data_IF_643405299744
#
_entry.id   IF_643405299744
#
_cell.length_a   1.000
_cell.length_b   1.000
_cell.length_c   1.000
_cell.angle_alpha   90.00
_cell.angle_beta   90.00
_cell.angle_gamma   90.00
#
_symmetry.space_group_name_H-M   'P 1'
#
loop_
_entity.id
_entity.type
_entity.pdbx_description
1 polymer ?
#
# COMPACT_ATOMS: atom_id res chain seq x y z
N UNK A 1 -13.20 24.35 10.39
CA UNK A 1 -13.43 23.55 9.17
C UNK A 1 -13.47 21.75 10.01
N UNK A 2 -14.20 21.58 9.62
CA UNK A 2 -14.48 20.17 10.09
C UNK A 2 -13.35 18.97 9.61
N UNK A 3 -12.71 18.24 10.57
CA UNK A 3 -11.55 17.16 10.32
C UNK A 3 -12.19 16.23 9.17
N UNK A 4 -11.69 15.84 8.31
CA UNK A 4 -11.99 14.77 7.48
C UNK A 4 -11.49 13.69 8.12
N UNK A 5 -12.11 12.46 8.27
CA UNK A 5 -11.99 11.26 8.54
C UNK A 5 -12.20 10.24 7.60
N UNK A 6 -11.12 8.90 7.12
CA UNK A 6 -11.22 8.09 6.36
C UNK A 6 -11.22 7.01 6.89
N UNK A 7 -12.93 5.92 6.51
CA UNK A 7 -12.91 4.78 6.64
C UNK A 7 -12.28 3.63 6.12
N UNK A 8 -12.59 2.65 6.09
CA UNK A 8 -12.51 1.49 5.68
C UNK A 8 -12.70 1.52 3.86
N UNK A 9 -13.42 1.84 3.58
CA UNK A 9 -13.86 1.90 2.13
C UNK A 9 -13.00 3.11 1.53
N UNK A 10 -12.99 4.58 2.36
CA UNK A 10 -12.25 5.49 1.38
C UNK A 10 -10.46 4.84 1.61
N UNK A 11 -9.98 4.44 2.44
CA UNK A 11 -8.77 3.97 2.67
C UNK A 11 -8.78 2.73 1.41
N UNK A 12 -9.82 1.71 1.08
CA UNK A 12 -9.49 1.11 -0.25
C UNK A 12 -9.28 1.46 -1.04
N UNK A 13 -10.55 2.66 -1.48
CA UNK A 13 -10.54 3.36 -2.51
C UNK A 13 -8.67 4.09 -2.98
N UNK A 14 -8.27 4.59 -1.67
CA UNK A 14 -7.61 5.55 -2.27
C UNK A 14 -6.06 4.17 -2.46
N UNK A 15 -5.92 2.99 -1.55
CA UNK A 15 -5.10 2.49 -2.43
C UNK A 15 -5.29 1.80 -3.29
N UNK A 16 -6.47 2.00 -4.08
CA UNK A 16 -6.74 1.42 -5.29
C UNK A 16 -6.45 2.59 -6.55
N UNK A 17 -6.58 3.67 -6.08
CA UNK A 17 -6.25 4.57 -6.71
C UNK A 17 -4.54 4.98 -6.63
N UNK A 18 -4.24 4.66 -5.81
CA UNK A 18 -2.42 4.33 -5.83
C UNK A 18 -1.72 3.30 -6.66
N UNK A 19 -1.97 2.07 -6.33
CA UNK A 19 -1.60 1.42 -7.33
C UNK A 19 -2.14 1.31 -9.12
N UNK A 20 -2.98 1.87 -9.27
CA UNK A 20 -3.38 2.45 -10.90
C UNK A 20 -2.33 3.30 -11.15
N UNK A 21 -2.11 4.18 -9.90
CA UNK A 21 -1.11 5.04 -10.47
C UNK A 21 0.18 4.72 -10.70
N UNK A 22 0.51 3.52 -9.89
CA UNK A 22 2.32 3.23 -10.11
C UNK A 22 1.81 2.47 -11.38
N UNK A 23 0.80 1.52 -11.68
CA UNK A 23 0.49 0.61 -12.64
C UNK A 23 0.95 1.42 -14.66
N UNK A 24 0.83 2.98 -13.84
CA UNK A 24 0.48 4.15 -14.98
C UNK A 24 2.30 3.90 -15.34
N UNK A 25 3.07 4.19 -14.13
CA UNK A 25 4.33 4.49 -14.53
C UNK A 25 5.36 3.40 -13.67
N UNK A 26 5.16 2.45 -14.22
CA UNK A 26 6.20 1.39 -13.50
C UNK A 26 7.31 1.66 -14.60
N UNK A 27 6.79 1.66 -15.78
CA UNK A 27 8.44 2.41 -16.97
C UNK A 27 8.89 3.11 -16.44
N UNK A 28 8.57 3.64 -16.16
CA UNK A 28 9.35 5.19 -15.66
C UNK A 28 10.24 4.75 -14.60
N UNK A 29 9.49 4.26 -13.60
CA UNK A 29 10.03 4.16 -11.98
C UNK A 29 11.31 2.48 -13.02
N UNK A 30 10.62 1.89 -13.25
CA UNK A 30 12.08 0.94 -13.87
C UNK A 30 13.43 1.59 -14.18
N UNK A 31 13.23 2.57 -15.16
CA UNK A 31 13.69 3.30 -16.16
C UNK A 31 14.93 4.23 -14.66
N UNK A 32 14.80 4.60 -13.96
CA UNK A 32 15.13 5.14 -12.65
C UNK A 32 16.12 4.02 -11.86
N UNK A 33 15.99 2.91 -12.07
CA UNK A 33 16.66 2.48 -10.99
C UNK A 33 17.97 1.83 -11.51
N UNK A 34 19.29 2.65 -11.35
CA UNK A 34 20.28 2.55 -11.84
C UNK A 34 21.47 2.35 -10.40
N UNK A 35 20.81 2.32 -9.39
CA UNK A 35 21.61 2.27 -7.92
C UNK A 35 21.08 0.95 -7.51
N UNK A 36 21.80 -0.08 -6.31
CA UNK A 36 23.41 -0.11 -6.42
C UNK A 36 23.46 -1.22 -8.02
N UNK A 37 22.27 -2.01 -8.60
CA UNK A 37 22.46 -2.49 -9.84
C UNK A 37 21.63 -1.95 -10.83
N UNK A 38 21.87 -1.71 -12.17
CA UNK A 38 20.85 -1.10 -13.19
C UNK A 38 20.07 -2.53 -13.78
N UNK A 39 19.65 -3.13 -13.04
CA UNK A 39 18.88 -4.03 -13.67
C UNK A 39 17.10 -3.95 -14.09
N UNK A 40 16.78 -2.56 -13.76
CA UNK A 40 15.22 -1.80 -14.11
C UNK A 40 14.31 -2.45 -13.73
N UNK A 41 14.24 -2.99 -12.43
CA UNK A 41 13.04 -4.09 -11.95
C UNK A 41 12.57 -3.64 -10.51
N UNK A 42 12.55 -2.33 -10.00
CA UNK A 42 12.53 -1.82 -8.71
C UNK A 42 10.48 -1.55 -8.60
N UNK A 43 9.98 -0.36 -9.70
CA UNK A 43 8.75 -0.33 -10.27
C UNK A 43 8.07 -1.62 -10.72
N UNK A 44 8.40 -2.71 -11.36
CA UNK A 44 8.20 -4.19 -10.99
C UNK A 44 7.69 -4.78 -10.03
N UNK A 45 8.86 -4.72 -9.10
CA UNK A 45 8.69 -5.08 -7.72
C UNK A 45 8.17 -4.69 -7.22
N UNK A 46 8.04 -3.68 -6.87
CA UNK A 46 6.76 -2.18 -6.46
C UNK A 46 5.62 -2.53 -6.43
N UNK A 47 5.41 -3.10 -7.94
CA UNK A 47 4.15 -3.04 -8.61
C UNK A 47 3.39 -4.04 -8.33
N UNK A 48 4.37 -5.81 -7.82
CA UNK A 48 3.85 -7.09 -7.49
C UNK A 48 3.24 -6.83 -6.19
N UNK A 49 4.38 -6.43 -5.15
CA UNK A 49 3.94 -6.24 -3.76
C UNK A 49 2.91 -5.08 -3.36
N UNK A 50 2.33 -4.01 -4.58
CA UNK A 50 0.92 -3.61 -4.00
C UNK A 50 -0.05 -4.17 -4.58
N UNK A 51 0.07 -4.90 -5.75
CA UNK A 51 -0.89 -5.58 -6.49
C UNK A 51 -1.50 -6.81 -5.01
N UNK A 52 -0.29 -7.73 -4.52
CA UNK A 52 -0.84 -8.33 -3.94
C UNK A 52 -1.49 -7.88 -2.14
N UNK A 53 -1.07 -7.14 -1.99
CA UNK A 53 -1.59 -6.18 -0.68
C UNK A 53 -3.12 -5.48 -1.38
N UNK A 54 -3.04 -4.99 -2.51
CA UNK A 54 -4.62 -4.56 -2.67
C UNK A 54 -5.48 -5.71 -3.03
N UNK A 55 -5.06 -7.06 -3.29
CA UNK A 55 -6.13 -8.12 -3.51
C UNK A 55 -6.58 -8.51 -2.14
N UNK A 56 -5.86 -8.31 -1.06
CA UNK A 56 -5.77 -9.31 0.73
C UNK A 56 -7.09 -8.02 0.72
N UNK A 57 -6.15 -6.47 0.65
CA UNK A 57 -7.73 -5.74 0.65
C UNK A 57 -8.68 -5.27 0.52
N UNK A 58 -9.00 -5.82 -0.89
CA UNK A 58 -10.02 -6.25 -1.78
C UNK A 58 -11.19 -7.09 -1.14
N UNK A 59 -10.50 -8.30 -0.68
CA UNK A 59 -11.11 -9.23 -0.30
C UNK A 59 -11.73 -9.12 1.09
N UNK A 60 -11.74 -8.22 1.80
CA UNK A 60 -12.52 -7.83 3.00
C UNK A 60 -13.47 -7.15 2.75
N UNK A 61 -13.63 -6.64 1.19
CA UNK A 61 -14.49 -5.99 1.13
C UNK A 61 -14.71 -4.18 1.00
N UNK A 62 -15.50 -3.37 0.58
CA UNK A 62 -15.66 -1.83 1.14
C UNK A 62 -16.74 -1.68 2.30
N UNK A 63 -17.02 -2.96 3.39
CA UNK A 63 -17.57 -3.20 4.86
C UNK A 63 -16.37 -3.48 5.92
N UNK A 64 -15.22 -3.24 5.35
CA UNK A 64 -13.84 -3.46 6.11
C UNK A 64 -13.53 -1.87 7.22
N UNK A 65 -13.02 -2.17 8.43
CA UNK A 65 -12.63 -1.04 8.97
C UNK A 65 -11.46 -0.50 8.19
N UNK A 66 -11.60 0.67 8.98
CA UNK A 66 -9.78 1.40 8.12
C UNK A 66 -8.30 0.19 8.53
N UNK A 67 -8.87 -0.06 10.39
CA UNK A 67 -7.62 -0.69 10.55
C UNK A 67 -7.64 -1.93 9.99
N UNK A 68 -8.90 -2.78 9.10
CA UNK A 68 -8.66 -4.27 9.26
C UNK A 68 -8.50 -4.21 7.49
N UNK A 69 -8.58 -2.89 6.83
CA UNK A 69 -8.35 -3.02 5.49
C UNK A 69 -6.37 -2.91 5.29
N UNK A 70 -6.03 -1.67 6.36
CA UNK A 70 -4.48 -1.80 6.15
C UNK A 70 -3.95 -2.81 7.02
N UNK A 71 -4.24 -3.69 7.77
CA UNK A 71 -3.67 -4.93 8.21
C UNK A 71 -3.98 -6.08 6.94
N UNK A 72 -4.91 -5.83 6.39
CA UNK A 72 -5.11 -6.97 5.47
C UNK A 72 -3.47 -6.21 4.08
N UNK A 73 -4.19 -5.41 3.60
CA UNK A 73 -2.79 -4.71 2.69
C UNK A 73 -1.77 -4.86 3.33
N UNK A 74 -0.75 -4.98 4.29
CA UNK A 74 0.37 -5.34 5.10
C UNK A 74 0.53 -6.38 4.99
N UNK A 75 -0.46 -7.49 5.08
CA UNK A 75 -0.25 -8.79 5.09
C UNK A 75 0.07 -9.21 4.03
N UNK A 76 -0.93 -8.71 2.50
CA UNK A 76 -0.75 -9.22 1.60
C UNK A 76 1.15 -8.84 0.72
N UNK A 77 0.72 -7.46 1.26
CA UNK A 77 2.53 -7.22 1.09
C UNK A 77 3.44 -7.81 1.39
N UNK A 78 3.63 -8.28 2.75
CA UNK A 78 4.70 -9.36 3.49
C UNK A 78 5.09 -9.96 2.93
N UNK A 79 3.42 -10.99 2.25
CA UNK A 79 3.53 -12.21 1.52
C UNK A 79 3.93 -12.25 0.09
N UNK A 80 3.79 -11.25 -0.36
CA UNK A 80 4.08 -11.29 -2.31
C UNK A 80 5.14 -10.13 -2.09
N UNK A 81 5.87 -9.64 -0.96
CA UNK A 81 7.23 -8.70 -1.31
C UNK A 81 7.71 -9.35 -2.43
N UNK A 82 8.73 -8.65 -3.65
CA UNK A 82 9.60 -8.94 -4.18
C UNK A 82 10.78 -7.82 -4.22
N UNK A 83 11.97 -8.32 -4.47
CA UNK A 83 12.74 -7.93 -4.26
C UNK A 83 12.67 -6.91 -3.30
N UNK A 84 14.40 -5.68 -3.21
CA UNK A 84 14.79 -5.22 -1.94
C UNK A 84 13.48 -3.87 -1.97
N UNK A 85 13.25 -3.36 -2.85
CA UNK A 85 11.92 -2.06 -3.01
C UNK A 85 10.71 -2.70 -3.05
N UNK A 86 10.14 -4.26 -3.13
CA UNK A 86 8.89 -4.88 -2.39
C UNK A 86 8.90 -4.80 -1.18
N UNK A 87 10.39 -5.39 -0.48
CA UNK A 87 10.32 -5.61 1.19
C UNK A 87 10.31 -4.02 1.86
N UNK A 88 10.74 -3.16 1.37
CA UNK A 88 10.48 -1.98 1.76
C UNK A 88 9.27 -1.05 1.86
N UNK A 89 8.83 -1.20 0.73
CA UNK A 89 7.15 -1.39 0.67
C UNK A 89 6.38 -1.48 1.58
N UNK A 90 6.26 -3.34 2.07
CA UNK A 90 5.79 -4.04 2.67
C UNK A 90 5.92 -3.54 4.23
N UNK A 91 7.07 -3.03 4.49
CA UNK A 91 7.49 -2.47 5.87
C UNK A 91 6.81 -0.71 6.10
N UNK A 92 6.82 -0.40 5.08
CA UNK A 92 5.60 1.32 5.25
C UNK A 92 4.72 1.01 5.44
N UNK A 93 3.78 -0.13 4.56
CA UNK A 93 2.62 -0.54 4.58
C UNK A 93 2.34 -1.17 6.18
N UNK A 94 3.26 -2.11 6.66
CA UNK A 94 3.24 -2.35 8.16
C UNK A 94 3.44 -1.75 8.95
N UNK A 95 4.13 -0.53 8.56
CA UNK A 95 3.93 0.58 9.79
C UNK A 95 2.64 1.74 9.53
N UNK A 96 1.93 1.70 8.57
CA UNK A 96 0.82 2.27 8.37
C UNK A 96 -0.20 1.43 9.23
N UNK A 97 -0.33 0.03 9.25
CA UNK A 97 -1.49 -0.71 10.12
C UNK A 97 -1.34 -0.70 11.16
N UNK A 98 0.09 -0.76 11.92
CA UNK A 98 0.41 -0.31 13.12
C UNK A 98 -0.49 1.14 13.70
N UNK A 99 0.31 2.37 12.81
CA UNK A 99 -0.44 3.52 13.26
C UNK A 99 -2.24 3.48 12.87
N UNK A 100 -2.83 2.77 12.32
CA UNK A 100 -4.29 2.15 12.61
C UNK A 100 -4.82 1.58 13.12
N UNK A 101 -4.27 0.89 14.12
CA UNK A 101 -4.39 -0.27 15.13
C UNK A 101 -6.00 0.31 15.74
N UNK A 102 -6.57 -0.28 15.84
CA UNK A 102 -8.25 -0.10 17.00
C UNK A 102 -8.61 0.97 16.17
N UNK A 103 -8.31 1.36 14.77
CA UNK A 103 -8.72 2.91 14.08
C UNK A 103 -10.26 1.81 12.95
N UNK A 104 -11.21 2.35 13.27
CA UNK A 104 -12.00 2.10 12.09
C UNK A 104 -12.13 3.21 11.32
N UNK A 105 -11.53 4.58 11.42
CA UNK A 105 -11.85 5.64 11.00
C UNK A 105 -10.24 6.19 11.27
N UNK A 106 -9.66 6.97 10.80
CA UNK A 106 -8.63 8.00 10.73
C UNK A 106 -8.59 9.21 9.91
N UNK A 107 -7.69 10.19 10.78
CA UNK A 107 -7.31 11.43 9.75
C UNK A 107 -5.87 11.25 9.53
N UNK A 108 -5.42 12.81 9.06
CA UNK A 108 -3.86 12.63 8.99
C UNK A 108 -3.28 12.63 10.38
N UNK A 109 -3.95 13.28 11.13
CA UNK A 109 -2.87 13.19 13.09
C UNK A 109 -2.41 11.62 13.39
N UNK A 110 -3.90 10.52 12.95
CA UNK A 110 -3.34 8.83 13.62
C UNK A 110 -2.19 8.87 12.28
N UNK A 111 -2.01 9.18 11.52
CA UNK A 111 -0.36 8.87 10.31
C UNK A 111 0.40 9.26 10.84
N UNK A 112 1.03 10.14 11.34
CA UNK A 112 1.93 10.94 12.00
C UNK A 112 2.69 10.79 12.66
#
# INVERSE_FOLDING_TARGET
MARRACDGAGLLGAFRAAVADLEAHVDEVNALNVFPVPDGDTGSNMMATVRAALDEAEALGPSGSAERIASAAAFGALMGARGNSGVITSQILRGIAEALAGKARFNALDLA
#
